data_IF_411285684547
#
_entry.id   IF_411285684547
#
_cell.length_a   1.000
_cell.length_b   1.000
_cell.length_c   1.000
_cell.angle_alpha   90.00
_cell.angle_beta   90.00
_cell.angle_gamma   90.00
#
_symmetry.space_group_name_H-M   'P 1'
#
loop_
_entity.id
_entity.type
_entity.pdbx_description
1 polymer ?
#
# COMPACT_ATOMS: atom_id res chain seq x y z
N UNK A 1 9.00 18.62 -3.73
CA UNK A 1 9.57 18.02 -5.15
C UNK A 1 10.93 17.25 -4.45
N UNK A 2 11.67 16.46 -4.80
CA UNK A 2 12.75 15.61 -4.91
C UNK A 2 13.00 14.75 -5.80
N UNK A 3 13.96 14.69 -6.81
CA UNK A 3 14.06 14.62 -8.13
C UNK A 3 15.62 13.71 -7.94
N UNK A 4 15.12 11.97 -8.72
CA UNK A 4 16.26 11.22 -8.87
C UNK A 4 16.67 10.42 -7.71
N UNK A 5 15.51 10.16 -6.82
CA UNK A 5 15.28 9.12 -5.74
C UNK A 5 15.12 7.76 -6.57
N UNK A 6 16.80 7.08 -5.76
CA UNK A 6 16.59 5.63 -5.89
C UNK A 6 15.81 4.77 -5.06
N UNK A 7 15.54 5.00 -4.00
CA UNK A 7 15.36 4.10 -2.61
C UNK A 7 14.30 5.12 -1.91
N UNK A 8 13.07 4.76 -2.12
CA UNK A 8 11.79 5.07 -0.76
C UNK A 8 11.52 4.39 -0.04
N UNK A 9 11.81 4.70 1.26
CA UNK A 9 11.59 3.80 2.26
C UNK A 9 10.32 4.52 3.04
N UNK A 10 9.21 4.03 3.19
CA UNK A 10 8.19 4.72 3.66
C UNK A 10 7.89 3.67 4.86
N UNK A 11 8.64 4.55 6.20
CA UNK A 11 8.61 4.32 7.56
C UNK A 11 7.37 3.65 8.07
N UNK A 12 6.41 4.65 7.91
CA UNK A 12 4.83 4.60 8.20
C UNK A 12 4.11 4.46 7.20
N UNK A 13 3.28 3.67 6.86
CA UNK A 13 2.46 3.42 5.78
C UNK A 13 1.16 5.07 5.72
N UNK A 14 1.19 5.00 4.36
CA UNK A 14 0.06 6.17 4.17
C UNK A 14 -1.20 6.15 4.93
N UNK A 15 -2.00 6.45 5.29
CA UNK A 15 -3.64 6.62 5.52
C UNK A 15 -4.28 6.80 4.31
N UNK A 16 -3.56 7.25 3.01
CA UNK A 16 -4.56 7.33 1.50
C UNK A 16 -3.93 7.02 0.29
N UNK A 17 -5.11 6.38 0.15
CA UNK A 17 -4.04 5.94 -1.20
C UNK A 17 -3.15 6.74 -1.96
N UNK A 18 -4.18 7.58 -2.30
CA UNK A 18 -2.89 8.69 -3.45
C UNK A 18 -1.68 9.45 -2.87
N UNK A 19 -1.74 9.67 -1.26
CA UNK A 19 -0.64 9.88 -0.96
C UNK A 19 0.45 8.78 -0.56
N UNK A 20 0.05 7.38 -0.69
CA UNK A 20 1.22 6.42 -0.92
C UNK A 20 1.53 6.26 -2.27
N UNK A 21 0.70 6.78 -3.67
CA UNK A 21 1.27 6.33 -5.02
C UNK A 21 1.85 7.56 -5.09
N UNK A 22 1.67 8.90 -4.49
CA UNK A 22 2.75 10.17 -4.44
C UNK A 22 3.71 9.78 -3.98
N UNK A 23 3.90 9.40 -3.00
CA UNK A 23 5.36 8.88 -2.05
C UNK A 23 6.15 8.20 -3.17
N UNK A 24 5.91 6.81 -3.97
CA UNK A 24 6.09 5.97 -4.92
C UNK A 24 6.34 6.35 -5.75
N UNK A 25 5.81 8.08 -6.56
CA UNK A 25 6.16 8.37 -7.22
C UNK A 25 7.71 9.43 -7.72
N UNK A 26 8.17 9.36 -6.46
CA UNK A 26 9.58 10.18 -6.46
C UNK A 26 10.45 9.25 -7.00
N UNK A 27 10.41 8.28 -6.97
CA UNK A 27 11.02 6.97 -7.84
C UNK A 27 10.86 6.50 -9.19
N UNK A 28 11.66 5.57 -9.69
CA UNK A 28 10.75 4.39 -11.30
C UNK A 28 11.05 5.84 -12.39
N UNK A 29 11.77 6.71 -12.71
CA UNK A 29 11.74 7.18 -13.76
C UNK A 29 12.80 7.00 -14.58
N UNK A 30 12.34 6.56 -16.08
CA UNK A 30 13.56 6.57 -17.26
C UNK A 30 14.53 5.69 -17.09
N UNK A 31 14.10 4.24 -16.54
CA UNK A 31 15.21 3.11 -17.19
C UNK A 31 15.52 2.59 -15.65
N UNK A 32 15.66 3.51 -14.80
CA UNK A 32 16.37 3.28 -13.51
C UNK A 32 15.75 2.27 -12.72
N UNK A 33 16.46 1.42 -12.25
CA UNK A 33 15.91 0.17 -11.28
C UNK A 33 15.84 0.69 -9.99
N UNK A 34 14.34 1.05 -9.59
CA UNK A 34 14.05 1.91 -8.45
C UNK A 34 13.71 0.87 -7.43
N UNK A 35 13.37 1.43 -6.01
CA UNK A 35 12.66 0.30 -4.79
C UNK A 35 11.85 1.10 -4.38
N UNK A 36 11.01 0.48 -3.36
CA UNK A 36 9.96 0.96 -2.77
C UNK A 36 10.40 0.00 -1.86
N UNK A 37 10.30 0.45 -0.44
CA UNK A 37 9.42 -0.51 1.04
C UNK A 37 8.64 0.18 1.63
N UNK A 38 7.91 -0.80 2.35
CA UNK A 38 6.92 -0.02 3.16
C UNK A 38 7.25 -0.67 4.20
N UNK A 39 6.84 -0.55 5.07
CA UNK A 39 6.70 -0.77 6.58
C UNK A 39 5.76 -0.93 6.83
N UNK A 40 4.98 -1.91 7.52
CA UNK A 40 3.64 -2.13 7.99
C UNK A 40 3.90 -2.73 9.20
N UNK A 41 3.14 -2.87 10.33
CA UNK A 41 2.76 -3.26 11.83
C UNK A 41 1.69 -3.78 11.66
N UNK A 42 1.21 -4.37 12.03
CA UNK A 42 -0.10 -5.31 12.56
C UNK A 42 -1.31 -4.42 12.56
N UNK A 43 -0.74 -2.92 13.65
CA UNK A 43 -1.95 -1.98 14.18
C UNK A 43 -1.88 -0.99 12.57
N UNK A 44 -1.27 -1.73 11.82
CA UNK A 44 -1.48 -0.86 10.62
C UNK A 44 -2.50 -1.53 9.63
N UNK A 45 -3.05 -2.77 9.76
CA UNK A 45 -3.63 -3.69 8.82
C UNK A 45 -5.22 -3.18 8.36
N UNK A 46 -5.05 -1.73 8.37
CA UNK A 46 -6.69 -1.50 7.95
C UNK A 46 -6.13 -0.11 6.29
N UNK A 47 -4.67 -0.01 6.48
CA UNK A 47 -4.18 0.61 5.26
C UNK A 47 -3.49 -0.75 4.26
N UNK A 48 -3.07 -1.84 4.55
CA UNK A 48 -2.76 -2.70 3.90
C UNK A 48 -3.32 -3.18 2.25
N UNK A 49 -5.31 -2.89 2.35
CA UNK A 49 -6.27 -2.81 1.08
C UNK A 49 -5.37 -1.59 -0.01
N UNK A 50 -4.73 -0.63 0.71
CA UNK A 50 -4.13 0.16 -0.39
C UNK A 50 -2.83 -0.05 -0.81
N UNK A 51 -2.06 -0.79 -0.16
CA UNK A 51 -0.66 -1.39 -0.37
C UNK A 51 -1.18 -2.51 -1.54
N UNK A 52 -2.00 -3.47 -1.32
CA UNK A 52 -2.72 -4.55 -2.33
C UNK A 52 -2.95 -3.82 -3.31
N UNK A 53 -3.70 -2.72 -3.20
CA UNK A 53 -4.50 -2.48 -4.61
C UNK A 53 -3.20 -2.05 -5.50
N UNK A 54 -2.01 -0.98 -5.27
CA UNK A 54 -0.93 -0.69 -5.73
C UNK A 54 0.06 -1.28 -6.05
N UNK A 55 -0.05 -3.00 -5.47
CA UNK A 55 0.86 -3.76 -5.90
C UNK A 55 -0.11 -4.46 -7.00
N UNK A 56 -1.21 -4.49 -7.40
CA UNK A 56 -1.82 -5.28 -8.36
C UNK A 56 -1.90 -3.72 -9.48
N UNK A 57 -2.29 -2.86 -9.08
CA UNK A 57 -1.97 -1.65 -10.49
C UNK A 57 -0.50 -2.41 -10.92
N UNK A 58 0.68 -1.96 -10.08
CA UNK A 58 2.08 -2.30 -11.08
C UNK A 58 2.48 -3.33 -11.56
N UNK A 59 1.52 -4.84 -11.03
CA UNK A 59 1.79 -5.90 -11.49
C UNK A 59 2.58 -6.88 -10.74
N UNK A 60 3.02 -6.10 -9.95
CA UNK A 60 4.06 -6.91 -8.69
C UNK A 60 3.19 -8.01 -8.11
N UNK A 61 3.88 -8.61 -7.69
CA UNK A 61 3.55 -9.90 -6.99
C UNK A 61 3.11 -9.57 -5.61
N UNK A 62 1.87 -9.76 -5.11
CA UNK A 62 1.42 -9.42 -3.99
C UNK A 62 1.97 -10.81 -2.81
N UNK A 63 2.69 -9.77 -1.53
CA UNK A 63 3.22 -11.06 -0.51
C UNK A 63 2.27 -11.61 0.13
N UNK A 64 1.96 -13.05 0.36
CA UNK A 64 0.80 -13.83 1.58
C UNK A 64 0.81 -13.00 2.39
N UNK A 65 1.60 -12.88 3.45
CA UNK A 65 1.82 -12.19 4.29
C UNK A 65 0.59 -10.90 4.26
N UNK A 66 0.95 -10.22 3.08
CA UNK A 66 -0.16 -8.74 2.97
C UNK A 66 -1.57 -8.73 2.86
N UNK A 67 -1.99 -10.31 2.50
CA UNK A 67 -3.08 -10.72 2.01
C UNK A 67 -3.72 -11.77 3.15
N UNK A 68 -3.06 -11.96 4.04
CA UNK A 68 -3.31 -12.69 5.33
C UNK A 68 -3.81 -11.60 6.40
N UNK A 69 -3.10 -10.21 6.63
CA UNK A 69 -2.80 -8.69 7.16
C UNK A 69 -4.30 -8.79 7.05
N UNK A 70 -4.40 -8.17 5.53
CA UNK A 70 -5.92 -7.97 5.05
C UNK A 70 -6.99 -8.53 5.58
N UNK A 71 -7.04 -9.95 4.97
CA UNK A 71 -7.81 -10.99 5.65
C UNK A 71 -8.19 -11.00 6.76
N UNK A 72 -7.58 -10.70 8.58
CA UNK A 72 -7.21 -10.67 9.31
C UNK A 72 -8.21 -9.20 9.79
N UNK A 73 -7.99 -8.22 9.23
CA UNK A 73 -8.32 -6.68 9.08
C UNK A 73 -10.01 -7.03 9.27
N UNK A 74 -10.37 -7.90 7.40
CA UNK A 74 -11.89 -7.80 7.22
C UNK A 74 -12.64 -8.29 8.06
N UNK A 75 -12.40 -9.99 8.86
CA UNK A 75 -12.89 -10.57 9.60
C UNK A 75 -13.33 -9.87 10.79
N UNK A 76 -12.16 -9.21 11.46
CA UNK A 76 -12.01 -8.16 12.63
C UNK A 76 -13.60 -7.33 12.60
N UNK A 77 -13.48 -6.65 10.87
CA UNK A 77 -14.46 -5.83 10.85
C UNK A 77 -15.66 -6.43 10.93
N UNK A 78 -16.14 -7.19 9.90
CA UNK A 78 -16.96 -8.24 9.93
C UNK A 78 -17.88 -8.70 11.19
N UNK A 79 -17.09 -8.85 11.95
CA UNK A 79 -17.43 -9.41 13.50
C UNK A 79 -17.84 -8.67 14.21
N UNK A 80 -17.40 -6.89 13.74
CA UNK A 80 -18.31 -6.01 14.54
C UNK A 80 -19.70 -5.79 13.66
N UNK A 81 -19.37 -5.98 12.40
CA UNK A 81 -21.00 -5.60 11.77
C UNK A 81 -20.54 -4.30 10.48
N UNK A 82 -19.08 -4.21 10.55
CA UNK A 82 -19.31 -2.73 9.83
C UNK A 82 -18.45 -3.80 8.31
N UNK A 83 -18.61 -3.51 7.26
CA UNK A 83 -18.73 -3.67 5.96
C UNK A 83 -17.41 -3.20 5.51
N UNK A 84 -16.34 -3.61 5.32
CA UNK A 84 -15.34 -3.41 4.73
C UNK A 84 -14.88 -3.25 3.30
N UNK A 85 -15.37 -1.75 2.58
CA UNK A 85 -14.53 -1.73 0.97
C UNK A 85 -13.08 -1.59 1.40
N UNK A 86 -12.65 -2.28 0.24
CA UNK A 86 -11.33 -1.69 -0.42
C UNK A 86 -11.76 -0.29 -1.01
N UNK A 87 -10.63 0.58 -0.53
CA UNK A 87 -10.87 2.16 -1.26
C UNK A 87 -10.95 1.57 -2.56
N UNK A 88 -11.60 1.83 -3.40
CA UNK A 88 -12.44 1.95 -4.65
C UNK A 88 -12.54 3.43 -4.74
N UNK A 89 -11.83 4.65 -4.48
CA UNK A 89 -11.74 6.09 -4.45
C UNK A 89 -10.78 6.47 -5.67
N UNK A 90 -11.83 7.00 -7.20
CA UNK A 90 -11.12 7.87 -7.63
C UNK A 90 -10.82 7.04 -9.49
N UNK A 91 -11.46 7.10 -10.07
CA UNK A 91 -11.85 7.56 -11.67
C UNK A 91 -12.68 8.52 -11.10
#
# INVERSE_FOLDING_TARGET
DIKNVILVVNYDCSNHYEDYIHRCGRTGRAGNIDYVYTFLTPAQERYTGNIIQALKTSGTSIPEVLTLLWDSYVKKEEAMGIEVKVGVGGF
#
